data_IF_910064482029
#
_entry.id   IF_910064482029
#
_cell.length_a   1.000
_cell.length_b   1.000
_cell.length_c   1.000
_cell.angle_alpha   90.00
_cell.angle_beta   90.00
_cell.angle_gamma   90.00
#
_symmetry.space_group_name_H-M   'P 1'
#
loop_
_entity.id
_entity.type
_entity.pdbx_description
1 polymer ?
#
# COMPACT_ATOMS: atom_id res chain seq x y z
N UNK A 1 24.02 1.20 -13.86
CA UNK A 1 23.50 1.50 -12.62
C UNK A 1 22.27 0.64 -11.81
N UNK A 2 22.11 1.02 -10.70
CA UNK A 2 20.91 -0.15 -9.62
C UNK A 2 19.77 0.17 -10.40
N UNK A 3 18.83 -1.04 -10.27
CA UNK A 3 17.68 -0.66 -11.16
C UNK A 3 17.15 -0.16 -9.67
N UNK A 4 16.88 -0.29 -8.85
CA UNK A 4 16.01 0.08 -7.51
C UNK A 4 16.60 1.28 -7.41
N UNK A 5 17.92 2.27 -7.73
CA UNK A 5 18.17 3.70 -7.59
C UNK A 5 17.48 4.53 -8.68
N UNK A 6 16.90 3.89 -9.73
CA UNK A 6 16.41 4.80 -10.78
C UNK A 6 15.16 4.31 -10.77
N UNK A 7 14.55 3.65 -10.29
CA UNK A 7 12.91 3.38 -9.82
C UNK A 7 12.99 5.12 -8.40
N UNK A 8 13.97 4.88 -7.89
CA UNK A 8 13.40 6.09 -6.67
C UNK A 8 13.69 7.10 -7.00
N UNK A 9 14.19 7.14 -7.75
CA UNK A 9 14.52 8.63 -9.37
C UNK A 9 13.25 8.86 -9.59
N UNK A 10 12.58 8.14 -10.16
CA UNK A 10 11.50 8.05 -11.43
C UNK A 10 10.51 8.42 -9.90
N UNK A 11 10.02 7.71 -9.24
CA UNK A 11 9.20 7.74 -8.18
C UNK A 11 9.01 9.55 -7.77
N UNK A 12 10.44 9.75 -6.73
CA UNK A 12 10.77 11.01 -6.90
C UNK A 12 10.48 12.40 -7.35
N UNK A 13 10.60 12.22 -8.72
CA UNK A 13 10.49 12.93 -9.38
C UNK A 13 8.58 12.80 -10.12
N UNK A 14 7.93 12.17 -10.20
CA UNK A 14 6.28 11.72 -10.35
C UNK A 14 5.63 12.48 -9.35
N UNK A 15 6.39 12.18 -7.97
CA UNK A 15 6.04 12.96 -7.09
C UNK A 15 6.41 14.17 -6.69
N UNK A 16 6.99 14.94 -6.94
CA UNK A 16 7.45 16.45 -7.17
C UNK A 16 6.50 16.96 -7.41
N UNK A 17 5.66 17.21 -8.34
CA UNK A 17 4.07 17.60 -9.00
C UNK A 17 2.98 17.07 -7.84
N UNK A 18 2.61 17.78 -6.79
CA UNK A 18 1.56 17.46 -5.56
C UNK A 18 0.08 17.28 -6.83
N UNK A 19 0.25 17.60 -7.86
CA UNK A 19 -1.11 17.64 -9.11
C UNK A 19 -1.02 16.05 -9.26
N UNK A 20 -0.21 15.25 -9.11
CA UNK A 20 -0.52 13.75 -9.03
C UNK A 20 -0.84 13.13 -8.26
N UNK A 21 -1.25 13.27 -7.12
CA UNK A 21 -1.76 13.24 -5.78
C UNK A 21 -3.18 13.17 -6.23
N UNK A 22 -3.93 14.14 -7.05
CA UNK A 22 -5.33 14.09 -7.00
C UNK A 22 -5.99 12.94 -7.99
N UNK A 23 -5.07 12.28 -8.90
CA UNK A 23 -4.74 11.28 -10.09
C UNK A 23 -4.70 9.96 -9.05
N UNK A 24 -3.95 9.88 -8.44
CA UNK A 24 -3.89 8.89 -7.59
C UNK A 24 -4.86 9.25 -6.50
N UNK A 25 -5.75 9.82 -5.86
CA UNK A 25 -7.25 10.04 -5.23
C UNK A 25 -8.54 9.73 -5.90
N UNK A 26 -8.65 9.96 -7.31
CA UNK A 26 -9.75 9.20 -8.11
C UNK A 26 -9.21 7.58 -7.90
N UNK A 27 -8.29 7.35 -8.31
CA UNK A 27 -7.37 5.64 -8.75
C UNK A 27 -8.00 4.93 -7.13
N UNK A 28 -7.14 5.65 -6.38
CA UNK A 28 -8.04 5.13 -4.54
C UNK A 28 -9.19 4.61 -4.78
N UNK A 29 -9.99 5.69 -4.83
CA UNK A 29 -11.43 5.59 -4.73
C UNK A 29 -12.18 4.57 -4.92
N UNK A 30 -11.44 4.03 -6.26
CA UNK A 30 -11.85 2.91 -7.25
C UNK A 30 -11.68 1.77 -7.02
N UNK A 31 -10.00 1.68 -6.30
CA UNK A 31 -9.23 0.36 -6.41
C UNK A 31 -9.61 -0.24 -4.74
N UNK A 32 -9.68 0.61 -3.59
CA UNK A 32 -9.59 0.44 -1.92
C UNK A 32 -10.36 -0.42 -1.89
N UNK A 33 -12.07 -0.39 -2.65
CA UNK A 33 -12.77 -1.85 -2.03
C UNK A 33 -12.34 -3.54 -2.36
N UNK A 34 -11.24 -3.54 -3.30
CA UNK A 34 -10.31 -4.28 -3.47
C UNK A 34 -9.69 -5.02 -2.69
N UNK A 35 -8.95 -4.09 -2.25
CA UNK A 35 -8.30 -3.96 -0.12
C UNK A 35 -9.43 -4.55 0.45
N UNK A 36 -10.55 -5.06 0.15
CA UNK A 36 -11.77 -4.95 1.62
C UNK A 36 -11.96 -3.97 2.23
N UNK A 37 -12.09 -2.73 1.47
CA UNK A 37 -12.03 -1.66 2.49
C UNK A 37 -13.26 -0.94 1.87
N UNK A 38 -13.92 -0.46 3.38
CA UNK A 38 -15.38 -0.16 3.16
C UNK A 38 -15.08 1.79 2.48
N UNK A 39 -15.98 2.02 1.84
CA UNK A 39 -15.72 3.34 0.88
C UNK A 39 -17.10 3.69 1.29
N UNK A 40 -16.89 4.88 2.07
CA UNK A 40 -18.20 6.09 2.14
C UNK A 40 -18.36 7.62 1.51
N UNK A 41 -19.14 7.81 0.69
CA UNK A 41 -19.17 9.14 0.01
C UNK A 41 -18.82 10.37 1.15
N UNK A 42 -17.96 11.47 0.95
CA UNK A 42 -17.81 12.35 1.50
C UNK A 42 -17.69 13.62 0.47
N UNK A 43 -18.53 14.91 0.71
CA UNK A 43 -18.18 15.82 0.13
C UNK A 43 -16.98 16.60 -0.14
N UNK A 44 -16.00 16.68 1.33
CA UNK A 44 -15.03 17.68 0.84
C UNK A 44 -14.32 16.60 0.74
N UNK A 45 -13.95 15.35 0.67
CA UNK A 45 -12.49 14.86 0.39
C UNK A 45 -12.83 13.87 -0.37
N UNK A 46 -13.95 13.51 -1.45
CA UNK A 46 -14.68 13.02 -2.21
C UNK A 46 -14.50 11.34 -1.34
N UNK A 47 -14.22 10.92 -0.82
CA UNK A 47 -14.78 10.03 -0.03
C UNK A 47 -14.00 9.82 1.21
N UNK A 48 -14.16 8.97 2.31
CA UNK A 48 -13.64 8.66 3.51
C UNK A 48 -13.99 6.91 3.86
N UNK A 49 -12.62 6.85 4.63
CA UNK A 49 -12.87 4.88 4.76
C UNK A 49 -12.69 5.17 6.19
N UNK A 50 -14.26 4.50 7.00
CA UNK A 50 -14.39 4.50 8.17
C UNK A 50 -13.89 3.33 8.98
N UNK A 51 -12.97 3.70 9.69
CA UNK A 51 -12.14 2.28 11.08
C UNK A 51 -12.67 3.06 12.48
N UNK A 52 -12.52 2.04 13.35
CA UNK A 52 -12.59 2.08 14.62
C UNK A 52 -12.02 2.47 15.68
N UNK A 53 -10.96 2.34 15.22
CA UNK A 53 -9.32 2.89 16.12
C UNK A 53 -8.18 2.45 16.04
N UNK A 54 -8.44 1.34 14.31
CA UNK A 54 -7.33 0.36 14.67
C UNK A 54 -5.92 0.97 14.28
N UNK A 55 -5.06 0.42 14.63
CA UNK A 55 -3.50 0.53 14.26
C UNK A 55 -3.35 -0.38 12.84
N UNK A 56 -2.90 0.86 11.73
CA UNK A 56 -2.67 0.18 10.54
C UNK A 56 -1.33 1.21 9.86
N UNK A 57 -0.57 0.02 9.54
CA UNK A 57 0.41 0.26 8.81
C UNK A 57 0.21 0.37 7.45
N UNK A 58 0.89 1.78 6.47
CA UNK A 58 0.61 1.41 4.87
C UNK A 58 2.15 1.40 4.54
N UNK A 59 2.37 0.67 3.82
CA UNK A 59 3.78 0.09 3.44
C UNK A 59 3.67 0.76 1.74
N UNK A 60 4.72 1.44 1.27
CA UNK A 60 5.12 1.98 0.12
C UNK A 60 3.81 3.63 0.12
N UNK A 61 3.51 3.77 1.42
CA UNK A 61 1.90 4.93 0.77
C UNK A 61 2.10 6.08 0.39
N UNK A 62 3.49 6.19 -0.30
CA UNK A 62 3.85 7.59 -0.67
C UNK A 62 3.99 8.74 -0.11
N UNK A 63 3.07 9.68 -0.95
CA UNK A 63 2.57 10.62 -0.85
C UNK A 63 0.93 10.95 -0.92
N UNK A 64 0.26 9.80 -1.02
CA UNK A 64 -0.74 9.78 -1.04
C UNK A 64 -1.62 8.35 -0.49
N UNK A 65 -1.03 8.01 0.64
CA UNK A 65 -1.48 6.94 1.06
C UNK A 65 -3.01 7.28 1.61
N UNK A 66 -3.76 5.96 1.45
CA UNK A 66 -5.40 5.52 1.85
C UNK A 66 -5.87 5.82 3.32
N UNK A 67 -4.58 5.84 3.94
CA UNK A 67 -4.75 6.43 5.18
C UNK A 67 -5.14 7.89 5.81
N UNK A 68 -5.02 8.71 4.46
CA UNK A 68 -5.57 10.20 4.47
C UNK A 68 -6.92 10.46 4.22
N UNK A 69 -7.42 9.53 4.31
CA UNK A 69 -8.74 8.99 4.15
C UNK A 69 -9.77 8.07 5.18
N UNK A 70 -9.06 7.66 6.08
CA UNK A 70 -9.76 7.63 7.26
C UNK A 70 -9.62 8.27 7.99
N UNK A 71 -10.66 7.66 8.84
CA UNK A 71 -11.54 8.01 10.11
C UNK A 71 -11.16 7.49 11.11
N UNK A 72 -10.63 8.19 12.33
CA UNK A 72 -10.21 7.30 13.44
C UNK A 72 -9.50 5.99 13.45
N UNK A 73 -8.46 6.64 12.96
CA UNK A 73 -7.16 5.51 12.60
C UNK A 73 -6.00 5.85 13.36
N UNK A 74 -5.15 4.71 13.97
CA UNK A 74 -4.12 5.16 14.68
C UNK A 74 -2.73 4.66 13.33
N UNK A 75 -2.36 5.50 12.45
CA UNK A 75 -1.93 5.56 10.91
C UNK A 75 -0.38 5.69 10.88
N UNK A 76 0.22 4.64 10.20
CA UNK A 76 1.55 4.67 10.38
C UNK A 76 1.91 4.85 9.01
N UNK A 77 2.92 5.30 7.94
CA UNK A 77 3.65 4.93 6.63
C UNK A 77 4.87 5.43 6.49
N UNK A 78 5.28 4.16 5.86
CA UNK A 78 6.86 3.64 5.58
C UNK A 78 7.19 3.98 4.56
N UNK A 79 7.54 5.07 3.49
CA UNK A 79 8.18 5.10 2.72
C UNK A 79 9.61 5.32 2.47
N UNK A 80 10.50 4.73 1.56
CA UNK A 80 12.17 5.72 1.42
C UNK A 80 12.51 6.60 0.81
N UNK A 81 11.60 7.22 -0.03
CA UNK A 81 11.65 8.27 -0.95
C UNK A 81 12.25 9.74 0.04
N UNK A 82 12.56 10.23 -0.51
CA UNK A 82 12.84 11.84 -0.36
C UNK A 82 12.07 12.61 -0.85
N UNK A 83 11.11 12.79 -0.51
CA UNK A 83 9.51 13.19 -0.88
C UNK A 83 9.95 15.10 -0.05
N UNK A 84 9.48 16.47 -0.86
CA UNK A 84 9.38 17.36 -0.63
C UNK A 84 8.60 17.50 0.87
N UNK A 85 9.08 18.07 1.53
CA UNK A 85 8.41 18.35 2.99
C UNK A 85 6.78 18.47 2.85
N UNK A 86 6.41 19.31 2.09
CA UNK A 86 4.64 19.06 2.10
C UNK A 86 3.94 17.55 2.30
N UNK A 87 4.83 16.56 1.57
CA UNK A 87 4.53 15.51 2.18
C UNK A 87 4.45 15.20 3.71
N UNK A 88 5.02 14.59 4.55
CA UNK A 88 5.63 14.55 6.26
C UNK A 88 4.65 15.69 6.69
N UNK A 89 4.57 17.07 5.91
CA UNK A 89 3.06 18.07 6.27
C UNK A 89 1.66 18.04 6.95
N UNK A 90 1.67 16.94 5.58
CA UNK A 90 0.56 16.62 4.78
C UNK A 90 0.08 15.65 5.93
N UNK A 91 0.59 14.32 6.55
CA UNK A 91 0.42 13.56 7.32
C UNK A 91 0.48 14.35 8.41
N UNK A 92 1.52 14.89 8.84
CA UNK A 92 1.71 15.07 10.52
C UNK A 92 -0.10 16.08 10.80
N UNK A 93 -0.62 16.94 9.78
CA UNK A 93 -2.30 17.48 9.90
C UNK A 93 -3.24 16.66 10.05
N UNK A 94 -3.12 15.20 9.50
CA UNK A 94 -3.94 14.20 9.99
C UNK A 94 -3.69 12.88 10.93
N UNK A 95 -2.31 13.69 12.20
CA UNK A 95 -2.24 12.50 12.85
C UNK A 95 -1.55 11.56 12.68
N UNK A 96 -0.94 11.36 11.16
CA UNK A 96 -0.54 9.99 10.79
C UNK A 96 0.89 10.13 10.76
N UNK A 97 1.87 9.14 11.91
CA UNK A 97 3.13 8.90 11.86
C UNK A 97 3.61 8.33 10.28
N UNK A 98 4.74 9.40 9.67
CA UNK A 98 5.26 8.95 8.12
C UNK A 98 6.96 9.03 8.63
N UNK A 99 7.37 7.66 8.62
CA UNK A 99 8.75 7.32 8.92
C UNK A 99 9.74 6.89 7.33
N UNK A 100 10.56 7.53 6.88
CA UNK A 100 11.47 7.37 5.93
C UNK A 100 12.02 6.39 5.49
N UNK A 101 11.37 5.03 6.02
CA UNK A 101 12.22 3.94 6.01
C UNK A 101 11.81 2.89 5.08
N UNK A 102 12.93 1.96 4.72
CA UNK A 102 12.07 0.70 3.47
C UNK A 102 11.34 0.12 4.13
N UNK A 103 10.70 -0.70 3.59
CA UNK A 103 9.31 -1.96 4.11
C UNK A 103 10.43 -2.88 4.37
N UNK A 104 11.64 -3.23 3.43
CA UNK A 104 12.34 -4.36 3.66
C UNK A 104 13.39 -4.29 5.11
N UNK A 105 13.12 -2.97 5.80
CA UNK A 105 13.78 -2.69 6.61
C UNK A 105 13.10 -2.47 7.94
N UNK A 106 11.97 -2.33 7.80
CA UNK A 106 11.01 -3.01 9.13
C UNK A 106 11.05 -3.98 10.01
N UNK A 107 11.20 -3.50 11.57
CA UNK A 107 11.33 -4.97 12.83
C UNK A 107 10.26 -4.97 13.23
N UNK A 108 8.90 -4.62 12.98
CA UNK A 108 7.51 -4.79 13.96
C UNK A 108 7.09 -6.13 13.87
N UNK A 109 6.47 -6.53 15.05
CA UNK A 109 6.09 -7.84 14.98
C UNK A 109 4.86 -7.65 16.20
N UNK A 110 3.85 -8.12 15.18
CA UNK A 110 2.64 -8.25 15.80
C UNK A 110 1.74 -6.78 16.49
N UNK A 111 2.14 -5.66 15.58
CA UNK A 111 2.38 -4.28 16.44
C UNK A 111 0.77 -3.80 15.73
N UNK A 112 0.45 -3.83 14.91
CA UNK A 112 -0.54 -3.45 13.90
C UNK A 112 -2.08 -4.39 13.96
N UNK A 113 -2.51 -3.79 13.84
CA UNK A 113 -4.35 -4.36 13.22
C UNK A 113 -4.47 -5.32 12.09
N UNK A 114 -4.02 -4.11 11.07
CA UNK A 114 -3.44 -4.16 9.72
C UNK A 114 -2.46 -3.41 8.86
N UNK A 115 -2.20 -3.97 8.18
CA UNK A 115 -0.93 -4.19 7.25
C UNK A 115 -1.60 -3.82 5.87
N UNK A 116 -1.01 -2.80 5.00
CA UNK A 116 -1.54 -2.15 3.95
C UNK A 116 -0.25 -2.47 3.15
N UNK A 117 -0.99 -3.16 1.51
CA UNK A 117 0.24 -2.61 0.60
C UNK A 117 -0.38 -2.47 -0.52
N UNK A 118 -0.67 -1.10 -0.97
CA UNK A 118 -1.44 -0.92 -1.91
C UNK A 118 -0.13 -0.42 -3.24
N UNK A 119 -0.48 -1.70 -4.38
CA UNK A 119 0.74 -1.15 -5.65
C UNK A 119 2.30 -0.99 -5.51
N UNK A 120 3.06 -1.21 -4.47
CA UNK A 120 4.40 -0.80 -4.20
C UNK A 120 5.47 -1.83 -4.21
N UNK A 121 4.97 -3.07 -4.41
CA UNK A 121 5.96 -4.08 -4.88
C UNK A 121 6.50 -4.35 -5.87
N UNK A 122 6.28 -3.74 -6.88
CA UNK A 122 6.98 -3.73 -8.09
C UNK A 122 7.62 -2.18 -8.56
N UNK A 123 8.63 -1.71 -6.83
CA UNK A 123 8.64 -0.11 -7.52
C UNK A 123 10.03 -0.85 -6.08
N UNK A 124 9.85 -1.88 -5.56
CA UNK A 124 11.00 -2.10 -4.28
C UNK A 124 12.28 -3.09 -4.89
N UNK A 125 13.10 -3.06 -3.94
CA UNK A 125 14.33 -4.03 -4.13
C UNK A 125 14.01 -5.24 -3.79
N UNK A 126 13.39 -5.85 -2.47
CA UNK A 126 12.87 -7.14 -2.19
C UNK A 126 11.75 -7.33 -2.27
N UNK A 127 10.62 -7.55 -3.11
CA UNK A 127 9.32 -7.59 -3.07
C UNK A 127 9.18 -8.13 -1.96
N UNK A 128 9.33 -9.64 -2.05
CA UNK A 128 9.05 -11.05 -1.24
C UNK A 128 9.61 -10.47 0.33
N UNK A 129 10.61 -9.89 0.45
CA UNK A 129 10.58 -9.30 2.17
C UNK A 129 10.00 -8.34 2.68
N UNK A 130 9.42 -7.61 1.63
CA UNK A 130 8.27 -6.78 2.14
C UNK A 130 6.92 -7.69 2.60
N UNK A 131 6.74 -8.38 1.97
CA UNK A 131 5.62 -9.51 2.58
C UNK A 131 6.19 -9.75 3.72
N UNK A 132 7.02 -10.67 3.87
CA UNK A 132 7.30 -11.44 5.08
C UNK A 132 7.25 -10.45 6.29
N UNK A 133 7.70 -9.49 6.10
CA UNK A 133 7.71 -8.04 7.15
C UNK A 133 6.16 -8.14 7.58
N UNK A 134 5.46 -7.37 6.96
CA UNK A 134 3.90 -7.56 6.66
C UNK A 134 3.31 -8.30 7.54
N UNK A 135 3.42 -9.85 7.29
CA UNK A 135 2.86 -10.93 7.44
C UNK A 135 3.27 -11.05 9.14
N UNK A 136 4.37 -10.59 9.80
CA UNK A 136 4.82 -10.62 10.72
C UNK A 136 4.20 -9.02 11.90
N UNK A 137 4.72 -8.14 11.05
CA UNK A 137 3.80 -6.72 11.75
C UNK A 137 2.58 -6.51 12.17
N UNK A 138 1.35 -7.35 11.48
CA UNK A 138 0.32 -7.28 11.75
C UNK A 138 -0.56 -8.23 11.72
N UNK A 139 -1.92 -8.23 12.11
CA UNK A 139 -2.83 -9.06 11.84
C UNK A 139 -3.61 -9.12 11.28
N UNK A 140 -3.80 -8.41 10.43
CA UNK A 140 -4.69 -8.93 8.60
C UNK A 140 -3.59 -7.83 7.94
N UNK A 141 -3.24 -8.89 6.58
CA UNK A 141 -2.43 -7.69 5.37
C UNK A 141 -3.99 -7.57 4.24
N UNK A 142 -3.55 -6.47 3.77
CA UNK A 142 -4.68 -6.28 2.58
C UNK A 142 -3.56 -5.93 1.61
N UNK A 143 -4.09 -6.29 0.36
CA UNK A 143 -3.00 -6.35 -1.11
C UNK A 143 -3.99 -6.04 -1.96
N UNK A 144 -3.30 -4.70 -2.61
CA UNK A 144 -3.69 -5.06 -4.18
C UNK A 144 -2.24 -4.64 -4.92
N UNK A 145 -1.97 -5.29 -6.15
CA UNK A 145 -0.77 -5.31 -7.27
C UNK A 145 -1.37 -5.50 -8.07
N UNK A 146 -0.32 -5.02 -9.29
CA UNK A 146 -0.73 -5.06 -10.73
C UNK A 146 0.18 -5.93 -10.93
N UNK A 147 -0.10 -7.08 -11.78
CA UNK A 147 0.48 -8.37 -12.30
C UNK A 147 0.46 -8.94 -13.33
N UNK A 148 1.68 -9.38 -14.04
CA UNK A 148 2.03 -9.62 -15.51
C UNK A 148 2.08 -8.33 -16.50
N UNK A 149 2.58 -7.62 -15.77
CA UNK A 149 2.62 -6.53 -16.36
C UNK A 149 4.47 -6.12 -16.65
N UNK A 150 4.99 -5.90 -17.92
CA UNK A 150 6.07 -6.20 -18.15
C UNK A 150 7.17 -4.43 -17.29
N UNK A 151 8.54 -5.09 -17.19
CA UNK A 151 9.26 -4.25 -16.45
C UNK A 151 9.83 -3.25 -16.93
N UNK A 152 9.72 -2.08 -16.51
CA UNK A 152 10.51 -0.84 -16.84
C UNK A 152 11.16 0.28 -15.91
N UNK A 153 11.58 1.18 -16.02
CA UNK A 153 12.10 1.57 -15.23
C UNK A 153 11.56 2.22 -14.17
N UNK A 154 10.57 2.80 -13.82
CA UNK A 154 9.19 2.60 -12.46
C UNK A 154 9.84 1.33 -12.13
N UNK A 155 9.46 0.35 -12.61
CA UNK A 155 8.59 -0.57 -12.17
C UNK A 155 9.80 -2.27 -12.68
N UNK A 156 10.89 -2.49 -11.48
CA UNK A 156 11.42 -3.34 -11.78
C UNK A 156 11.70 -4.91 -11.55
N UNK A 157 10.06 -4.94 -11.52
CA UNK A 157 9.45 -6.62 -11.38
C UNK A 157 8.25 -6.78 -11.90
N UNK A 158 8.38 -7.96 -11.99
CA UNK A 158 6.62 -8.38 -12.93
C UNK A 158 6.37 -8.81 -11.65
N UNK A 159 5.08 -9.58 -11.34
CA UNK A 159 4.50 -10.57 -10.54
C UNK A 159 3.48 -11.23 -11.44
N UNK A 160 3.51 -12.72 -11.02
CA UNK A 160 2.30 -13.34 -11.13
C UNK A 160 1.53 -13.60 -10.00
N UNK A 161 0.10 -14.08 -10.14
CA UNK A 161 -0.05 -14.79 -9.04
C UNK A 161 -0.49 -15.75 -8.22
N UNK A 162 0.12 -16.89 -8.52
CA UNK A 162 1.09 -17.64 -7.98
C UNK A 162 2.22 -17.79 -7.61
N UNK A 163 2.76 -16.74 -8.06
CA UNK A 163 4.18 -16.11 -6.91
C UNK A 163 3.83 -15.30 -5.36
N UNK A 164 2.76 -14.43 -5.79
CA UNK A 164 1.85 -13.76 -4.87
C UNK A 164 1.65 -14.09 -3.55
N UNK A 165 0.40 -15.50 -3.96
CA UNK A 165 -0.14 -16.69 -3.44
C UNK A 165 0.92 -17.57 -2.52
N UNK A 166 2.04 -17.77 -3.23
CA UNK A 166 3.33 -18.59 -2.70
C UNK A 166 3.36 -17.72 -1.27
N UNK A 167 4.00 -16.82 -1.40
CA UNK A 167 4.49 -15.78 -0.93
C UNK A 167 3.45 -15.34 0.33
N UNK A 168 2.54 -14.78 0.46
CA UNK A 168 1.36 -15.17 1.38
C UNK A 168 0.80 -15.67 1.90
N UNK A 169 1.16 -17.32 1.28
CA UNK A 169 0.45 -17.95 2.10
C UNK A 169 -0.67 -18.36 1.87
N UNK A 170 -1.38 -17.96 0.83
CA UNK A 170 -2.93 -17.57 1.02
C UNK A 170 -3.56 -17.87 -0.89
N UNK A 171 -5.04 -17.76 -0.99
CA UNK A 171 -5.65 -17.59 -2.02
C UNK A 171 -5.78 -15.98 -1.98
N UNK A 172 -5.35 -15.25 -3.34
CA UNK A 172 -6.01 -14.19 -4.05
C UNK A 172 -6.77 -14.19 -5.09
N UNK A 173 -7.46 -12.96 -5.36
CA UNK A 173 -8.27 -12.87 -6.37
C UNK A 173 -7.42 -11.66 -7.11
N UNK A 174 -8.11 -12.16 -8.78
CA UNK A 174 -7.23 -11.36 -9.85
C UNK A 174 -8.62 -10.61 -10.28
N UNK A 175 -8.36 -8.99 -10.64
CA UNK A 175 -9.58 -8.44 -11.65
C UNK A 175 -8.52 -8.23 -12.71
N UNK A 176 -9.53 -7.65 -14.13
CA UNK A 176 -9.15 -7.23 -15.19
C UNK A 176 -9.97 -5.62 -15.01
N UNK A 177 -9.05 -4.94 -15.12
CA UNK A 177 -9.45 -3.63 -15.00
C UNK A 177 -9.35 -2.91 -16.78
N UNK A 178 -10.07 -2.23 -16.79
CA UNK A 178 -10.54 -1.48 -18.44
C UNK A 178 -11.03 -0.83 -18.45
N UNK A 179 -10.43 0.44 -18.39
CA UNK A 179 -11.10 1.74 -18.25
C UNK A 179 -10.57 3.01 -17.60
N UNK A 180 -11.00 4.03 -17.41
CA UNK A 180 -10.80 4.87 -16.22
C UNK A 180 -9.54 5.67 -16.46
N UNK A 181 -8.35 5.48 -17.33
CA UNK A 181 -7.09 5.21 -17.12
C UNK A 181 -6.05 3.69 -16.59
N UNK A 182 -7.07 2.56 -16.13
CA UNK A 182 -6.52 2.11 -15.58
C UNK A 182 -6.84 0.72 -16.53
N UNK A 183 -5.41 0.01 -16.66
CA UNK A 183 -5.41 -1.14 -17.55
C UNK A 183 -4.82 -1.96 -17.22
N UNK A 184 -5.30 -3.48 -17.24
CA UNK A 184 -4.32 -5.17 -16.61
C UNK A 184 -4.73 -5.85 -15.83
N UNK A 185 -4.21 -6.52 -15.49
CA UNK A 185 -4.39 -7.68 -14.57
C UNK A 185 -4.08 -7.00 -13.19
N UNK A 186 -4.98 -7.40 -11.87
CA UNK A 186 -4.29 -6.79 -10.44
C UNK A 186 -4.81 -8.17 -9.61
N UNK A 187 -3.79 -8.54 -8.93
CA UNK A 187 -4.17 -9.30 -7.75
C UNK A 187 -4.42 -8.52 -6.72
N UNK A 188 -5.28 -9.34 -5.76
CA UNK A 188 -5.84 -8.62 -4.79
C UNK A 188 -6.29 -9.67 -3.69
N UNK A 189 -6.33 -9.15 -2.21
CA UNK A 189 -6.90 -9.92 -0.95
C UNK A 189 -6.91 -9.67 0.13
N UNK A 190 -7.09 -10.26 1.03
CA UNK A 190 -7.18 -9.98 2.35
C UNK A 190 -6.57 -11.18 3.27
N UNK A 191 -5.83 -11.23 4.37
CA UNK A 191 -4.53 -12.36 4.31
C UNK A 191 -4.33 -12.10 5.94
N UNK A 192 -4.44 -13.29 6.54
CA UNK A 192 -4.03 -13.68 8.04
C UNK A 192 -2.23 -13.47 8.49
N UNK A 193 -1.66 -12.65 9.26
CA UNK A 193 -0.49 -12.72 9.48
C UNK A 193 0.07 -13.77 10.55
N UNK A 194 1.21 -13.65 10.28
CA UNK A 194 1.76 -15.53 10.70
C UNK A 194 1.35 -15.86 12.00
N UNK A 195 1.39 -15.14 12.92
CA UNK A 195 0.82 -15.27 14.58
C UNK A 195 -0.54 -15.01 14.73
N UNK A 196 -1.36 -14.73 13.77
CA UNK A 196 -2.68 -14.56 14.33
C UNK A 196 -3.78 -15.53 13.96
N UNK A 197 -4.21 -15.62 15.31
CA UNK A 197 -4.86 -16.71 15.67
C UNK A 197 -6.35 -16.69 15.50
N UNK A 198 -7.04 -16.51 14.44
CA UNK A 198 -8.33 -16.18 14.33
C UNK A 198 -9.23 -17.18 15.32
N UNK A 199 -9.32 -17.68 16.25
CA UNK A 199 -9.77 -18.78 17.00
C UNK A 199 -9.88 -18.08 18.52
N UNK A 200 -8.89 -17.07 19.02
CA UNK A 200 -9.03 -16.70 19.69
C UNK A 200 -9.49 -15.25 20.22
N UNK A 201 -10.40 -14.82 19.28
CA UNK A 201 -11.30 -13.75 19.30
C UNK A 201 -12.91 -13.69 19.28
N UNK A 202 -13.15 -15.87 19.49
CA UNK A 202 -14.07 -15.64 19.12
C UNK A 202 -14.78 -16.08 21.15
#
# INVERSE_FOLDING_TARGET
>A
MNKWVEAQKWEKDWWSDCRNTVWEDVKQMNLAPYLGLKIVPNEHTNYRIPLNGEKVLDIGGGPSSLLLKCENVQGVVVDPCDYPEWVEERYKACGIEYLPIKGEDMGYENEFDEVWIYNVLQHVKKPKKIIENALRAGKIIRIFEWINIGVSKGHPHSFTKEQLEEWLGGKGKVIKLSGGGLYGQAFHGVFLGKDYDSKAER
#
